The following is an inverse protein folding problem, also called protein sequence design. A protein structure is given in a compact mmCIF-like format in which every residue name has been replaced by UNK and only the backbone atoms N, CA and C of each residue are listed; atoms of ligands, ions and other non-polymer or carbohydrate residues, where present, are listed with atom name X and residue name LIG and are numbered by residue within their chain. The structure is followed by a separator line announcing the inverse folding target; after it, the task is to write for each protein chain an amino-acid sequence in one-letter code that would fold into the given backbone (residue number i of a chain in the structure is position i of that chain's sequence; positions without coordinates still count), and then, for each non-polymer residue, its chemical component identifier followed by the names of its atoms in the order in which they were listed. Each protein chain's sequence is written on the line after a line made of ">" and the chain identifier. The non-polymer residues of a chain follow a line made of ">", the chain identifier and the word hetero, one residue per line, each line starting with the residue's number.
data_IF_657309331244
#
_entry.id   IF_657309331244
#
_cell.length_a   1.000
_cell.length_b   1.000
_cell.length_c   1.000
_cell.angle_alpha   90.00
_cell.angle_beta   90.00
_cell.angle_gamma   90.00
#
_symmetry.space_group_name_H-M   'P 1'
#
loop_
_entity.id
_entity.type
_entity.pdbx_description
1 polymer ?
#
# COMPACT_ATOMS: atom_id res chain seq x y z
N UNK A 1 -21.86 -14.72 15.95
CA UNK A 1 -21.21 -14.04 16.36
C UNK A 1 -19.76 -14.44 16.64
N UNK A 2 -19.16 -13.60 15.91
CA UNK A 2 -17.40 -13.30 15.52
C UNK A 2 -17.14 -13.49 17.48
N UNK A 3 -16.33 -13.71 17.60
CA UNK A 3 -15.52 -14.11 19.09
C UNK A 3 -14.80 -12.20 19.07
N UNK A 4 -15.35 -11.48 20.18
CA UNK A 4 -14.33 -10.51 20.45
C UNK A 4 -13.12 -10.15 19.93
N UNK A 5 -12.51 -9.38 19.01
CA UNK A 5 -11.27 -9.56 18.62
C UNK A 5 -10.21 -8.46 19.54
N UNK A 6 -11.21 -7.93 20.42
CA UNK A 6 -10.56 -7.63 21.71
C UNK A 6 -11.18 -7.73 23.29
N UNK A 7 -10.15 -8.42 23.89
CA UNK A 7 -11.00 -8.19 25.50
C UNK A 7 -10.95 -7.09 26.28
N UNK A 8 -10.41 -6.41 26.32
CA UNK A 8 -10.48 -5.32 27.61
C UNK A 8 -10.60 -3.74 26.77
N UNK A 9 -10.87 -2.94 27.45
CA UNK A 9 -10.71 -1.61 26.89
C UNK A 9 -9.89 -0.77 27.99
N UNK A 10 -9.38 0.36 27.22
CA UNK A 10 -9.43 1.54 28.73
C UNK A 10 -10.23 2.64 28.41
N UNK A 11 -10.44 2.71 29.35
CA UNK A 11 -11.35 4.47 30.12
C UNK A 11 -10.77 5.46 30.52
N UNK A 12 -10.76 6.67 29.74
CA UNK A 12 -10.30 7.78 29.90
C UNK A 12 -10.93 8.59 30.65
N UNK A 13 -11.03 8.90 32.40
CA UNK A 13 -11.90 10.12 33.49
C UNK A 13 -11.45 11.12 33.26
N UNK A 14 -10.25 11.63 32.68
CA UNK A 14 -9.44 12.61 32.81
C UNK A 14 -8.67 13.41 31.44
N UNK A 15 -7.83 14.07 31.53
CA UNK A 15 -7.29 15.06 30.70
C UNK A 15 -8.05 15.26 28.91
N UNK A 16 -6.87 14.99 27.81
CA UNK A 16 -7.84 15.40 26.78
C UNK A 16 -8.55 14.72 25.98
N UNK A 17 -8.47 13.16 26.23
CA UNK A 17 -9.63 11.91 26.13
C UNK A 17 -10.38 11.77 27.02
N UNK A 18 -10.65 12.77 27.96
CA UNK A 18 -11.63 12.06 28.87
C UNK A 18 -13.04 11.57 28.44
N UNK A 19 -13.78 10.61 29.01
CA UNK A 19 -14.78 10.54 28.06
C UNK A 19 -14.51 9.31 27.27
N UNK A 20 -13.51 9.25 26.47
CA UNK A 20 -13.24 8.04 25.77
C UNK A 20 -12.87 6.67 26.23
N UNK A 21 -12.74 5.86 25.37
CA UNK A 21 -12.57 4.65 25.15
C UNK A 21 -11.53 4.03 24.71
N UNK A 22 -10.29 3.04 24.90
CA UNK A 22 -9.42 2.67 23.36
C UNK A 22 -9.28 1.17 23.80
N UNK A 23 -9.72 0.41 22.94
CA UNK A 23 -9.74 -0.99 22.74
C UNK A 23 -8.30 -1.77 22.82
N UNK A 24 -7.99 -2.11 23.74
CA UNK A 24 -6.83 -3.22 23.86
C UNK A 24 -6.34 -4.05 23.06
N UNK A 25 -5.53 -4.28 22.33
CA UNK A 25 -5.04 -5.52 21.91
C UNK A 25 -4.67 -6.72 22.62
N UNK A 26 -3.83 -7.47 22.33
CA UNK A 26 -3.58 -8.55 23.20
C UNK A 26 -1.89 -8.09 23.12
N UNK A 27 -1.33 -8.37 23.98
CA UNK A 27 0.59 -8.10 24.35
C UNK A 27 0.89 -7.00 24.83
N UNK A 28 2.18 -6.84 24.86
CA UNK A 28 2.78 -5.15 25.45
C UNK A 28 2.63 -4.11 24.48
N UNK A 29 1.53 -3.13 25.77
CA UNK A 29 1.38 -1.92 25.20
C UNK A 29 1.78 -0.45 25.43
N UNK A 30 2.48 0.35 25.18
CA UNK A 30 3.24 1.43 25.72
C UNK A 30 2.22 2.85 25.83
N UNK A 31 2.33 2.90 26.89
CA UNK A 31 1.88 4.29 27.13
C UNK A 31 2.79 5.18 27.74
N UNK A 32 2.42 6.77 26.93
CA UNK A 32 4.13 7.47 26.92
C UNK A 32 3.28 9.15 26.38
N UNK A 33 4.15 10.00 26.54
CA UNK A 33 4.60 11.06 25.29
C UNK A 33 5.18 11.14 24.31
N UNK A 34 5.97 10.20 24.12
CA UNK A 34 7.20 10.30 22.63
C UNK A 34 6.33 9.17 21.42
N UNK A 35 6.22 9.62 20.52
CA UNK A 35 6.05 8.96 19.57
C UNK A 35 6.15 7.61 19.09
N UNK A 36 7.09 6.81 20.25
CA UNK A 36 7.45 5.60 19.89
C UNK A 36 6.22 4.50 20.76
N UNK A 37 5.14 5.52 21.35
CA UNK A 37 4.47 4.81 22.65
C UNK A 37 2.94 4.36 21.69
N UNK A 38 2.33 3.36 21.84
CA UNK A 38 1.49 2.61 21.20
C UNK A 38 0.21 3.61 21.70
N UNK A 39 0.27 4.29 22.56
CA UNK A 39 -0.85 4.86 23.25
C UNK A 39 -0.40 5.93 23.69
N UNK A 40 -0.51 6.91 23.30
CA UNK A 40 0.24 8.58 23.26
C UNK A 40 -0.71 9.53 24.15
N UNK A 41 -0.27 9.14 25.57
CA UNK A 41 -0.70 10.47 26.91
C UNK A 41 0.15 10.77 27.33
N UNK A 42 0.35 12.46 27.46
CA UNK A 42 1.13 13.46 27.81
C UNK A 42 0.73 13.09 29.47
N UNK A 43 1.50 12.88 30.41
CA UNK A 43 1.28 12.89 31.67
C UNK A 43 2.32 14.36 32.23
N UNK A 44 1.64 15.55 32.95
CA UNK A 44 2.77 16.70 33.31
C UNK A 44 3.70 16.39 34.17
N UNK A 45 4.00 15.25 34.55
CA UNK A 45 5.05 14.79 36.03
C UNK A 45 5.98 13.65 35.46
N UNK A 46 5.69 13.06 34.33
CA UNK A 46 6.64 12.06 33.90
C UNK A 46 6.22 12.12 32.62
N UNK A 47 8.25 12.48 32.04
CA UNK A 47 8.37 12.41 30.42
C UNK A 47 8.42 10.97 29.91
N UNK A 48 8.17 10.75 28.50
CA UNK A 48 8.66 9.46 28.04
C UNK A 48 7.69 8.95 28.43
N UNK A 49 8.68 7.22 28.31
CA UNK A 49 7.83 6.50 28.69
C UNK A 49 7.16 5.93 29.63
N UNK A 50 5.61 6.12 30.10
CA UNK A 50 5.13 5.77 31.06
C UNK A 50 4.78 4.71 32.00
N UNK A 51 4.51 3.68 31.26
CA UNK A 51 4.29 2.22 31.16
C UNK A 51 3.87 1.27 30.56
N UNK A 52 4.11 -0.06 30.42
CA UNK A 52 3.33 -0.85 29.64
C UNK A 52 1.92 -1.47 30.38
N UNK A 53 1.27 -1.46 29.71
CA UNK A 53 -0.06 -2.42 30.27
C UNK A 53 0.44 -4.17 29.09
N UNK A 54 0.18 -4.95 30.01
CA UNK A 54 0.32 -6.47 29.35
C UNK A 54 -0.91 -6.63 29.83
N UNK A 55 -1.28 -6.89 28.45
CA UNK A 55 -3.02 -7.65 28.45
C UNK A 55 -3.39 -9.10 27.44
N UNK A 56 -3.92 -9.88 28.09
CA UNK A 56 -4.21 -11.16 27.89
C UNK A 56 -5.61 -11.39 28.12
N UNK A 57 -6.09 -12.60 27.84
CA UNK A 57 -7.43 -12.98 27.82
C UNK A 57 -8.03 -13.07 29.03
N UNK A 58 -6.97 -13.10 30.55
CA UNK A 58 -6.69 -13.55 31.20
C UNK A 58 -6.90 -11.97 32.58
N UNK A 59 -6.60 -10.63 31.79
CA UNK A 59 -5.94 -9.62 32.77
C UNK A 59 -5.16 -8.61 32.05
N UNK A 60 -5.29 -7.15 32.50
CA UNK A 60 -4.09 -6.56 32.38
C UNK A 60 -3.20 -6.56 33.46
N UNK A 61 -2.33 -6.25 33.16
CA UNK A 61 -1.12 -6.21 33.83
C UNK A 61 -0.35 -5.20 33.68
N UNK A 62 -0.03 -4.25 34.73
CA UNK A 62 0.89 -2.60 34.46
C UNK A 62 1.78 -3.11 34.81
N UNK A 63 3.39 -2.54 34.29
CA UNK A 63 4.50 -2.51 34.52
C UNK A 63 5.07 -0.50 34.48
N UNK A 64 5.16 -0.24 35.94
CA UNK A 64 5.28 0.52 36.09
C UNK A 64 7.17 1.19 35.09
N UNK A 65 7.36 2.58 34.53
CA UNK A 65 8.29 2.77 34.06
C UNK A 65 9.21 3.92 34.72
N UNK A 66 8.19 5.26 34.60
CA UNK A 66 8.78 6.15 35.44
C UNK A 66 7.85 7.13 35.78
N UNK A 67 6.19 6.51 35.87
CA UNK A 67 4.95 6.99 36.69
C UNK A 67 5.08 6.47 37.72
N UNK A 68 4.62 7.17 38.97
CA UNK A 68 3.98 6.41 40.15
C UNK A 68 2.86 6.45 39.61
N UNK A 69 2.02 5.28 40.21
CA UNK A 69 0.77 5.12 39.74
C UNK A 69 -0.10 4.61 41.00
N UNK A 70 -1.17 5.04 41.08
CA UNK A 70 -2.28 4.55 42.33
C UNK A 70 -3.30 3.86 41.49
N UNK A 71 -3.45 2.74 42.57
CA UNK A 71 -5.50 2.28 42.76
C UNK A 71 -6.24 2.38 43.22
N UNK A 72 -7.11 3.33 43.29
CA UNK A 72 -8.32 3.76 43.91
C UNK A 72 -7.59 4.73 45.04
N UNK A 73 -6.68 5.38 45.20
CA UNK A 73 -6.04 6.37 46.01
C UNK A 73 -4.93 5.81 45.89
N UNK A 74 -4.51 4.52 46.77
CA UNK A 74 -3.68 3.42 47.20
C UNK A 74 -2.66 3.58 46.49
N UNK A 75 -1.04 3.68 46.94
CA UNK A 75 -0.01 3.33 45.85
C UNK A 75 -0.09 2.35 45.52
N UNK A 76 1.24 1.97 44.67
CA UNK A 76 1.26 0.73 44.11
C UNK A 76 2.60 0.37 44.91
N UNK A 77 2.83 -1.13 45.74
CA UNK A 77 4.32 -1.21 45.86
C UNK A 77 4.55 -2.47 45.26
N UNK A 78 6.27 -2.05 44.29
CA UNK A 78 6.36 -3.32 43.14
C UNK A 78 6.72 -2.08 42.14
N UNK A 79 7.04 -2.69 40.81
CA UNK A 79 6.95 -2.24 39.84
C UNK A 79 5.81 -2.79 38.80
N UNK A 80 5.60 -3.82 39.28
CA UNK A 80 4.80 -4.41 38.24
C UNK A 80 3.17 -4.49 39.42
N UNK A 81 1.76 -4.53 38.66
CA UNK A 81 0.83 -5.07 39.44
C UNK A 81 -0.40 -5.08 38.62
N UNK A 82 -1.56 -5.96 38.72
CA UNK A 82 -2.16 -6.59 38.49
C UNK A 82 -3.83 -5.17 38.42
N UNK A 83 -4.25 -4.95 37.21
CA UNK A 83 -5.40 -3.60 37.19
C UNK A 83 -6.45 -4.22 37.61
N UNK A 84 -7.24 -4.54 38.53
CA UNK A 84 -8.56 -4.93 38.75
C UNK A 84 -9.35 -4.14 37.60
N UNK A 85 -10.65 -4.62 37.01
CA UNK A 85 -11.60 -3.97 36.00
C UNK A 85 -12.28 -3.55 37.21
N UNK A 86 -12.76 -1.86 36.30
CA UNK A 86 -13.45 -0.94 36.94
C UNK A 86 -13.10 0.16 37.80
N UNK A 87 -11.49 -0.09 37.68
CA UNK A 87 -10.71 0.27 39.26
C UNK A 87 -10.01 1.74 39.00
N UNK A 88 -9.91 2.30 39.53
CA UNK A 88 -9.64 3.87 39.08
C UNK A 88 -8.41 4.03 39.32
N UNK A 89 -7.77 4.24 38.13
CA UNK A 89 -5.62 4.21 38.53
C UNK A 89 -5.71 5.29 37.86
N UNK A 90 -4.43 5.72 38.66
CA UNK A 90 -4.01 7.01 38.78
C UNK A 90 -2.62 7.48 38.33
N UNK A 91 -2.45 7.69 36.99
CA UNK A 91 -0.74 7.65 36.34
C UNK A 91 -0.29 8.68 36.70
N UNK A 92 0.47 9.20 37.37
CA UNK A 92 0.84 10.29 37.55
C UNK A 92 -0.01 11.72 37.66
N UNK A 93 -1.58 12.10 37.71
CA UNK A 93 -2.30 12.55 37.31
C UNK A 93 -3.12 12.39 36.03
N UNK A 94 -3.20 11.63 35.14
CA UNK A 94 -3.82 11.11 34.35
C UNK A 94 -5.23 9.82 35.15
N UNK A 95 -6.34 9.72 35.14
CA UNK A 95 -7.29 9.28 36.11
C UNK A 95 -7.94 8.69 34.43
N UNK A 96 -7.85 6.73 34.90
CA UNK A 96 -8.27 5.94 33.62
C UNK A 96 -8.75 4.87 34.91
N UNK A 97 -9.38 3.82 34.17
CA UNK A 97 -9.71 2.57 34.47
C UNK A 97 -9.85 1.61 33.58
N UNK A 98 -9.80 0.34 33.59
CA UNK A 98 -10.08 -1.22 33.17
C UNK A 98 -11.44 -1.79 32.84
N UNK A 99 -12.11 -2.01 31.67
CA UNK A 99 -13.25 -2.68 31.27
C UNK A 99 -13.25 -3.70 30.68
N UNK A 100 -13.73 -4.79 30.35
CA UNK A 100 -14.25 -5.75 29.24
C UNK A 100 -14.78 -5.11 27.89
N UNK A 101 -14.36 -5.39 27.08
CA UNK A 101 -14.74 -5.08 25.68
C UNK A 101 -16.29 -4.56 25.67
N UNK A 102 -16.83 -5.90 25.43
CA UNK A 102 -18.44 -5.95 25.42
C UNK A 102 -19.42 -5.05 26.74
N UNK A 103 -18.44 -4.73 27.37
CA UNK A 103 -19.37 -4.00 28.81
C UNK A 103 -19.60 -2.67 28.63
N UNK A 104 -20.78 -1.86 28.55
CA UNK A 104 -20.86 -0.75 28.40
C UNK A 104 -21.02 0.26 30.19
N UNK A 105 -19.64 0.77 30.07
CA UNK A 105 -19.40 1.16 31.27
C UNK A 105 -20.10 2.53 31.23
N UNK A 106 -20.81 2.72 32.48
CA UNK A 106 -21.29 4.19 32.46
C UNK A 106 -20.28 5.51 32.93
N UNK A 107 -19.84 6.60 32.14
CA UNK A 107 -18.95 7.63 32.74
C UNK A 107 -19.32 8.26 33.85
N UNK A 108 -18.24 8.13 35.04
CA UNK A 108 -18.43 8.48 35.94
C UNK A 108 -18.65 9.99 36.09
N UNK A 109 -19.72 10.50 36.55
CA UNK A 109 -20.05 12.53 36.81
C UNK A 109 -18.29 12.62 37.55
N UNK A 110 -17.73 13.62 36.67
CA UNK A 110 -16.68 14.43 37.38
C UNK A 110 -17.21 15.57 38.82
N UNK A 111 -16.80 14.74 39.54
CA UNK A 111 -16.46 15.55 40.66
C UNK A 111 -15.48 16.64 40.61
N UNK A 112 -15.67 17.73 40.36
CA UNK A 112 -13.97 18.46 40.29
C UNK A 112 -13.60 18.41 41.64
N UNK A 113 -12.70 18.10 42.32
CA UNK A 113 -11.96 17.70 44.16
C UNK A 113 -11.36 19.60 43.86
N UNK A 114 -12.15 20.38 44.65
CA UNK A 114 -11.76 21.80 45.05
C UNK A 114 -10.05 21.62 45.93
N UNK A 115 -8.92 21.31 45.49
CA UNK A 115 -7.76 21.83 46.34
C UNK A 115 -7.44 22.63 47.65
N UNK A 116 -8.64 22.09 48.41
CA UNK A 116 -8.77 23.12 49.79
C UNK A 116 -7.17 23.40 50.30
N UNK A 117 -7.04 24.49 49.74
CA UNK A 117 -5.50 24.90 50.60
C UNK A 117 -5.67 24.98 52.05
N UNK A 118 -4.80 23.95 52.79
CA UNK A 118 -4.92 23.59 54.28
C UNK A 118 -3.62 24.87 54.82
N UNK A 119 -4.35 26.06 55.34
CA UNK A 119 -3.03 26.88 55.78
C UNK A 119 -2.55 26.03 57.25
N UNK A 120 -1.19 25.79 56.91
CA UNK A 120 -0.06 25.99 58.27
C UNK A 120 -0.38 27.06 59.20
N UNK A 121 -0.81 27.06 60.43
CA UNK A 121 -1.09 27.85 61.17
C UNK A 121 0.82 27.79 62.08
N UNK A 122 1.04 29.26 61.44
CA UNK A 122 2.45 29.72 62.23
C UNK A 122 2.97 29.49 63.60
N UNK A 123 4.02 28.38 64.43
CA UNK A 123 4.24 28.67 65.60
C UNK A 123 5.57 28.07 65.21
N UNK A 124 7.29 28.72 65.93
CA UNK A 124 7.28 30.50 66.17
C UNK A 124 9.17 30.37 65.85
N UNK A 125 9.42 30.93 66.34
CA UNK A 125 10.86 31.63 66.56
C UNK A 125 12.00 31.96 65.59
N UNK A 126 12.07 32.95 65.56
CA UNK A 126 13.17 33.39 65.15
C UNK A 126 14.82 33.21 64.62
N UNK A 127 15.22 33.75 63.39
CA UNK A 127 16.44 34.62 63.68
C UNK A 127 16.49 35.61 62.16
N UNK A 128 17.40 36.90 61.91
CA UNK A 128 17.01 37.51 61.60
C UNK A 128 17.88 38.30 60.10
N UNK A 129 17.44 39.01 59.85
CA UNK A 129 17.92 39.78 58.72
C UNK A 129 18.34 39.84 57.47
N UNK A 130 18.89 38.42 57.02
CA UNK A 130 19.62 38.49 55.94
C UNK A 130 19.18 37.30 54.63
N UNK A 131 18.79 36.16 55.09
CA UNK A 131 17.54 35.26 54.60
C UNK A 131 16.88 35.73 53.94
N UNK A 132 15.98 36.64 54.55
CA UNK A 132 14.44 37.24 53.96
C UNK A 132 14.90 38.03 52.35
N UNK A 133 15.88 38.72 52.16
CA UNK A 133 16.51 38.91 50.67
C UNK A 133 16.52 38.25 49.61
N UNK A 134 17.39 37.62 50.22
CA UNK A 134 18.08 36.13 49.28
C UNK A 134 17.02 35.01 49.42
N UNK A 135 15.88 35.15 49.90
CA UNK A 135 14.76 34.15 49.52
C UNK A 135 13.45 34.96 48.82
N UNK A 136 13.54 36.50 49.16
CA UNK A 136 12.54 36.87 48.54
C UNK A 136 13.21 37.41 47.10
N UNK A 137 14.69 37.32 46.76
CA UNK A 137 14.72 37.61 45.14
C UNK A 137 14.93 35.78 44.86
N UNK A 138 15.24 34.84 45.26
CA UNK A 138 14.89 33.44 45.21
C UNK A 138 13.17 33.75 44.83
N UNK A 139 12.53 33.69 45.55
CA UNK A 139 11.11 33.71 45.25
C UNK A 139 10.63 34.42 44.19
N UNK A 140 11.57 35.46 44.11
CA UNK A 140 10.35 36.57 42.79
C UNK A 140 11.47 35.41 41.64
N UNK A 141 13.04 35.36 41.50
CA UNK A 141 13.25 34.50 40.36
C UNK A 141 12.44 33.20 40.35
N UNK A 142 12.45 31.99 41.37
CA UNK A 142 11.58 30.82 41.24
C UNK A 142 10.09 31.51 40.87
N UNK A 143 9.54 32.68 41.05
CA UNK A 143 8.27 32.99 40.79
C UNK A 143 8.00 33.25 39.41
N UNK A 144 9.22 34.38 38.60
CA UNK A 144 9.57 34.46 37.27
C UNK A 144 9.62 32.86 36.35
N UNK A 145 10.65 31.78 36.96
CA UNK A 145 10.59 30.74 36.61
C UNK A 145 9.33 29.47 36.75
N UNK A 146 8.74 30.36 37.60
CA UNK A 146 7.55 29.15 37.36
C UNK A 146 6.23 30.03 36.64
N UNK A 147 6.90 31.39 36.63
CA UNK A 147 5.94 31.82 35.14
C UNK A 147 5.89 31.06 34.06
N UNK A 148 7.61 30.78 33.74
CA UNK A 148 8.40 30.47 32.69
C UNK A 148 8.25 28.72 32.48
N UNK A 149 8.11 28.11 33.39
CA UNK A 149 8.38 26.74 33.13
C UNK A 149 6.76 26.30 33.43
N UNK A 150 5.66 27.02 33.26
CA UNK A 150 4.20 26.33 32.97
C UNK A 150 4.92 26.86 30.99
N UNK A 151 4.93 25.59 30.36
CA UNK A 151 4.54 25.46 29.34
C UNK A 151 3.34 25.76 28.33
N UNK A 152 2.99 27.04 28.11
CA UNK A 152 1.89 27.32 28.18
C UNK A 152 1.42 26.54 26.53
N UNK A 153 1.07 25.29 26.82
CA UNK A 153 0.60 24.41 25.96
C UNK A 153 -1.37 24.29 25.94
N UNK A 154 -1.56 25.90 26.23
CA UNK A 154 -2.94 25.86 25.63
C UNK A 154 -2.21 26.38 24.68
N UNK A 155 -2.46 25.46 23.26
CA UNK A 155 -2.62 25.95 21.93
C UNK A 155 -4.14 26.48 22.40
N UNK A 156 -4.28 27.91 22.33
CA UNK A 156 -5.41 28.51 21.79
C UNK A 156 -6.44 27.73 20.95
N UNK A 157 -7.16 27.16 21.21
CA UNK A 157 -8.59 26.51 20.22
C UNK A 157 -8.51 27.99 19.13
N UNK A 158 -7.93 27.32 17.95
CA UNK A 158 -7.48 28.32 16.91
C UNK A 158 -8.83 28.20 16.09
N UNK A 159 -9.57 28.85 16.52
CA UNK A 159 -11.32 28.74 15.56
C UNK A 159 -11.14 29.11 14.64
N UNK A 160 -10.18 29.94 13.99
CA UNK A 160 -9.94 30.52 12.32
C UNK A 160 -9.47 29.46 11.54
N UNK A 161 -8.06 28.62 12.32
CA UNK A 161 -7.88 27.49 11.42
C UNK A 161 -9.23 26.11 11.93
N UNK A 162 -9.70 26.37 12.63
CA UNK A 162 -10.80 25.01 12.24
C UNK A 162 -11.98 25.51 11.47
N UNK A 163 -12.33 26.70 11.32
CA UNK A 163 -13.16 27.09 9.94
C UNK A 163 -12.98 27.05 8.79
N UNK A 164 -11.45 27.11 8.97
CA UNK A 164 -10.81 27.41 7.40
C UNK A 164 -10.82 25.91 7.05
N UNK A 165 -10.63 25.33 8.06
CA UNK A 165 -10.53 23.55 7.70
C UNK A 165 -11.37 22.85 7.24
N UNK A 166 -12.99 23.46 7.75
CA UNK A 166 -14.40 22.76 7.18
C UNK A 166 -14.57 23.55 6.08
N UNK A 167 -14.04 24.70 5.94
CA UNK A 167 -14.15 25.58 4.36
C UNK A 167 -13.39 24.86 3.37
N UNK A 168 -12.41 24.72 3.31
CA UNK A 168 -12.14 23.89 2.24
C UNK A 168 -13.16 22.81 1.22
N UNK A 169 -12.96 22.78 -0.09
CA UNK A 169 -13.90 22.31 -0.68
C UNK A 169 -12.94 21.30 -1.61
N UNK A 170 -13.74 20.31 -2.18
CA UNK A 170 -13.22 19.25 -3.30
C UNK A 170 -14.31 18.86 -3.74
N UNK A 171 -13.78 18.94 -5.37
CA UNK A 171 -15.39 18.95 -6.40
C UNK A 171 -15.53 17.25 -6.87
N UNK A 172 -14.79 16.57 -5.79
CA UNK A 172 -15.11 15.06 -5.82
C UNK A 172 -14.87 14.38 -4.20
N UNK A 173 -14.88 15.19 -3.48
CA UNK A 173 -14.73 14.81 -1.76
C UNK A 173 -15.81 15.24 -1.19
N UNK A 174 -16.43 14.21 -0.25
CA UNK A 174 -17.55 14.98 0.38
C UNK A 174 -16.75 14.86 1.88
N UNK A 175 -17.47 15.90 2.51
CA UNK A 175 -17.02 15.99 4.09
C UNK A 175 -18.09 15.72 4.99
N UNK A 176 -18.65 14.93 5.56
CA UNK A 176 -19.16 14.84 6.67
C UNK A 176 -18.88 14.84 7.82
N UNK A 177 -20.19 15.30 8.69
CA UNK A 177 -19.80 15.15 10.28
C UNK A 177 -20.69 14.43 11.24
N UNK A 178 -20.32 13.46 12.04
CA UNK A 178 -21.43 13.11 13.04
C UNK A 178 -21.69 13.71 14.20
N UNK A 179 -22.22 13.41 14.81
CA UNK A 179 -23.04 13.81 16.13
C UNK A 179 -21.56 14.30 17.39
N UNK A 180 -20.74 13.03 16.75
CA UNK A 180 -19.56 13.10 18.21
C UNK A 180 -18.56 14.10 17.36
N UNK A 181 -18.98 14.99 16.24
CA UNK A 181 -17.99 15.72 16.04
C UNK A 181 -17.05 15.02 15.03
N UNK A 182 -16.94 13.85 14.82
CA UNK A 182 -15.72 13.32 13.74
C UNK A 182 -15.95 13.30 12.39
N UNK A 183 -14.91 14.09 11.58
CA UNK A 183 -15.54 14.62 10.31
C UNK A 183 -15.44 13.00 9.42
N UNK A 184 -16.00 12.45 8.37
CA UNK A 184 -15.73 11.25 7.36
C UNK A 184 -15.71 11.95 6.25
N UNK A 185 -14.77 12.22 5.47
CA UNK A 185 -13.99 12.23 4.51
C UNK A 185 -14.16 10.77 3.01
N UNK A 186 -15.34 11.10 2.29
CA UNK A 186 -15.50 9.46 1.44
C UNK A 186 -15.94 10.32 -0.35
N UNK A 187 -15.12 9.97 -0.85
CA UNK A 187 -15.29 10.65 -2.19
C UNK A 187 -13.78 9.78 -3.33
N UNK A 188 -13.24 10.93 -3.97
CA UNK A 188 -12.62 10.35 -4.58
C UNK A 188 -11.39 11.77 -4.92
N UNK A 189 -10.04 10.99 -5.67
CA UNK A 189 -8.61 12.08 -5.37
C UNK A 189 -8.28 11.29 -6.60
N UNK A 190 -7.14 12.26 -7.38
CA UNK A 190 -6.28 11.79 -8.43
C UNK A 190 -4.99 11.74 -7.99
N UNK A 191 -4.96 12.52 -7.00
CA UNK A 191 -3.28 12.12 -6.25
C UNK A 191 -3.28 12.34 -4.96
N UNK A 192 -3.18 10.95 -3.80
CA UNK A 192 -3.23 11.16 -2.86
C UNK A 192 -2.17 12.41 -2.37
N UNK A 193 -1.61 13.27 -2.74
CA UNK A 193 -0.49 14.26 -2.61
C UNK A 193 -1.47 15.56 -2.46
N UNK A 194 -2.97 15.50 -3.22
CA UNK A 194 -3.14 16.52 -3.71
C UNK A 194 -4.16 16.69 -1.81
N UNK A 195 -4.27 15.34 -1.53
CA UNK A 195 -5.11 15.65 -0.67
C UNK A 195 -4.54 15.58 0.77
N UNK A 196 -3.24 15.21 1.06
CA UNK A 196 -2.31 15.60 2.06
C UNK A 196 -2.33 16.85 2.47
N UNK A 197 -2.39 17.90 1.91
CA UNK A 197 -2.59 19.39 2.77
C UNK A 197 -3.91 19.66 3.37
N UNK A 198 -4.50 19.19 3.11
CA UNK A 198 -6.08 19.44 3.99
C UNK A 198 -6.02 18.57 4.75
N UNK A 199 -5.79 16.93 4.93
CA UNK A 199 -5.66 16.56 5.93
C UNK A 199 -4.38 16.73 7.11
N UNK A 200 -3.49 17.75 6.61
CA UNK A 200 -2.59 18.12 7.84
C UNK A 200 -2.62 19.24 8.21
N UNK A 201 -4.21 19.90 7.35
CA UNK A 201 -4.67 21.32 8.36
C UNK A 201 -5.97 20.52 9.69
N UNK A 202 -6.43 19.32 8.93
CA UNK A 202 -7.58 18.64 10.19
C UNK A 202 -6.89 18.39 11.47
N UNK A 203 -5.28 17.55 11.34
CA UNK A 203 -4.75 17.55 12.65
C UNK A 203 -4.21 18.55 12.94
N UNK A 204 -3.85 19.36 12.09
CA UNK A 204 -3.56 20.80 12.92
C UNK A 204 -4.27 21.57 13.69
N UNK A 205 -5.66 21.93 12.83
CA UNK A 205 -6.49 22.15 14.14
C UNK A 205 -6.94 21.47 15.07
N UNK A 206 -6.36 20.44 15.36
CA UNK A 206 -7.16 19.11 16.19
C UNK A 206 -8.28 18.64 15.95
N UNK A 207 -8.97 18.44 14.50
CA UNK A 207 -10.01 17.89 14.24
C UNK A 207 -9.79 16.25 13.65
N UNK A 208 -11.08 15.38 14.60
CA UNK A 208 -10.90 14.02 14.58
C UNK A 208 -11.71 13.65 13.15
N UNK A 209 -11.12 13.00 12.13
CA UNK A 209 -10.94 12.65 10.99
C UNK A 209 -11.03 10.82 10.70
N UNK A 210 -12.08 10.24 9.88
CA UNK A 210 -11.92 9.19 9.33
C UNK A 210 -12.02 9.20 7.71
N UNK A 211 -10.54 9.18 7.14
CA UNK A 211 -10.58 9.30 5.72
C UNK A 211 -10.89 7.70 5.13
N UNK A 212 -11.76 8.15 4.29
CA UNK A 212 -12.55 7.10 3.42
C UNK A 212 -12.39 7.28 1.96
N UNK A 213 -11.77 8.58 1.15
CA UNK A 213 -11.22 8.87 0.58
C UNK A 213 -10.56 8.05 -0.69
N UNK A 214 -10.96 6.95 -1.71
CA UNK A 214 -10.03 6.57 -2.79
C UNK A 214 -9.51 7.63 -3.84
N UNK A 215 -7.63 7.36 -3.78
CA UNK A 215 -7.44 8.36 -5.05
C UNK A 215 -6.90 7.50 -5.94
N UNK A 216 -6.89 7.72 -7.19
CA UNK A 216 -6.32 6.75 -8.61
C UNK A 216 -5.22 6.51 -8.03
N UNK A 217 -3.92 7.14 -7.88
CA UNK A 217 -2.72 6.94 -8.13
C UNK A 217 -2.51 5.86 -6.98
N UNK A 218 -3.20 5.82 -5.66
CA UNK A 218 -2.81 4.92 -4.91
C UNK A 218 -3.80 3.76 -5.08
N UNK A 219 -4.91 3.46 -5.97
CA UNK A 219 -5.49 2.43 -6.05
C UNK A 219 -4.40 1.63 -7.47
N UNK A 220 -4.10 2.88 -8.55
CA UNK A 220 -3.22 1.94 -9.72
C UNK A 220 -1.63 1.70 -8.52
N UNK A 221 -1.29 1.78 -8.03
CA UNK A 221 -0.43 1.42 -7.03
C UNK A 221 -0.71 0.13 -6.10
N UNK A 222 -2.05 -0.03 -5.91
CA UNK A 222 -2.55 -1.34 -5.45
C UNK A 222 -2.27 -2.49 -6.08
N UNK A 223 -3.21 -1.78 -7.38
CA UNK A 223 -3.53 -3.11 -8.29
C UNK A 223 -1.96 -3.11 -9.28
N UNK A 224 -0.89 -2.37 -9.52
CA UNK A 224 0.37 -3.44 -9.76
C UNK A 224 0.86 -3.95 -8.50
N UNK A 225 1.03 -3.62 -7.28
CA UNK A 225 1.28 -4.44 -6.85
C UNK A 225 0.87 -5.83 -6.55
N UNK A 226 -0.38 -6.05 -7.13
CA UNK A 226 -1.13 -7.25 -7.14
C UNK A 226 -0.73 -7.89 -8.17
N UNK A 227 -0.58 -7.22 -9.40
CA UNK A 227 -0.02 -7.84 -10.65
C UNK A 227 1.62 -8.24 -10.54
N UNK A 228 2.19 -7.60 -10.07
CA UNK A 228 3.56 -7.84 -9.84
C UNK A 228 3.92 -9.02 -9.11
N UNK A 229 3.58 -9.17 -8.01
CA UNK A 229 2.98 -10.57 -6.76
C UNK A 229 2.95 -11.35 -7.41
N UNK A 230 2.03 -11.67 -8.38
CA UNK A 230 1.39 -12.30 -9.26
C UNK A 230 1.76 -12.98 -10.50
N UNK A 231 3.39 -11.99 -11.05
CA UNK A 231 4.12 -12.52 -12.05
C UNK A 231 4.53 -12.01 -12.85
N UNK A 232 3.33 -10.95 -12.92
CA UNK A 232 2.92 -9.96 -14.14
C UNK A 232 3.59 -8.68 -14.10
N UNK A 233 5.19 -8.67 -14.21
CA UNK A 233 5.91 -7.66 -14.10
C UNK A 233 6.11 -6.55 -14.53
N UNK A 234 5.66 -6.80 -16.04
CA UNK A 234 5.57 -5.85 -17.17
C UNK A 234 3.92 -5.17 -17.47
N UNK A 235 3.21 -5.45 -16.93
CA UNK A 235 1.75 -5.15 -16.85
C UNK A 235 1.81 -3.64 -16.22
N UNK A 236 1.01 -3.00 -17.01
CA UNK A 236 0.60 -1.67 -16.52
C UNK A 236 -0.95 -1.09 -16.43
N UNK A 237 -0.91 -0.19 -15.53
CA UNK A 237 -2.68 0.37 -15.10
C UNK A 237 -2.84 1.28 -15.09
N UNK A 238 -3.63 1.77 -16.07
CA UNK A 238 -4.43 2.73 -16.25
C UNK A 238 -5.96 3.42 -15.30
N UNK A 239 -5.92 4.48 -15.34
CA UNK A 239 -7.21 4.89 -14.51
C UNK A 239 -8.22 4.26 -15.84
N UNK A 240 -9.31 4.14 -15.14
CA UNK A 240 -10.99 3.52 -16.01
C UNK A 240 -11.61 4.44 -16.59
N UNK A 241 -12.56 4.67 -16.76
CA UNK A 241 -13.60 5.53 -17.50
C UNK A 241 -14.41 6.33 -15.42
N UNK A 242 -14.87 5.42 -15.08
CA UNK A 242 -15.46 5.52 -13.82
C UNK A 242 -14.96 5.33 -12.34
N UNK A 243 -15.26 6.43 -11.78
CA UNK A 243 -14.12 6.55 -9.93
C UNK A 243 -14.69 4.33 -9.52
N UNK A 244 -12.76 4.62 -9.17
CA UNK A 244 -12.36 3.22 -8.44
C UNK A 244 -12.25 2.61 -9.46
N UNK A 245 -12.10 2.61 -10.87
CA UNK A 245 -12.05 2.02 -12.05
C UNK A 245 -10.87 1.93 -12.39
N UNK A 246 -10.38 0.38 -12.94
CA UNK A 246 -8.65 0.71 -13.78
C UNK A 246 -9.00 0.09 -15.02
N UNK A 247 -7.54 -0.16 -15.99
CA UNK A 247 -7.60 -0.72 -17.26
C UNK A 247 -6.39 -1.55 -16.91
N UNK A 248 -6.34 -2.66 -17.23
CA UNK A 248 -4.94 -3.45 -17.26
C UNK A 248 -4.41 -3.82 -18.34
N UNK A 249 -3.53 -3.13 -19.24
CA UNK A 249 -2.85 -3.36 -20.25
C UNK A 249 -1.22 -4.50 -19.72
N UNK A 250 -1.29 -5.77 -20.66
CA UNK A 250 -0.05 -6.58 -20.57
C UNK A 250 -0.76 -7.61 -21.40
N UNK A 251 0.47 -8.40 -20.98
CA UNK A 251 0.55 -10.17 -21.74
C UNK A 251 -0.17 -11.19 -20.28
N UNK A 252 -1.37 -11.06 -20.34
CA UNK A 252 -2.22 -11.44 -19.76
C UNK A 252 -3.49 -12.71 -20.17
N UNK A 253 -2.77 -13.90 -19.41
CA UNK A 253 -3.65 -15.20 -20.25
C UNK A 253 -4.57 -15.93 -18.93
N UNK A 254 -5.77 -16.50 -19.81
CA UNK A 254 -6.75 -16.77 -18.72
C UNK A 254 -5.97 -18.48 -18.06
N UNK A 255 -5.53 -17.83 -17.13
CA UNK A 255 -4.49 -19.42 -16.44
C UNK A 255 -4.14 -19.25 -14.74
N UNK A 256 -4.05 -20.23 -14.38
CA UNK A 256 -4.26 -20.29 -13.00
C UNK A 256 -3.46 -18.83 -12.12
N UNK A 257 -2.39 -18.10 -12.65
CA UNK A 257 -1.98 -16.93 -12.65
C UNK A 257 -2.56 -15.83 -12.43
N UNK A 258 -3.94 -15.94 -13.61
CA UNK A 258 -4.40 -14.86 -13.47
C UNK A 258 -5.81 -15.05 -12.49
N UNK A 259 -6.29 -16.22 -12.55
CA UNK A 259 -7.10 -16.78 -11.65
C UNK A 259 -6.24 -16.17 -9.95
N UNK A 260 -6.00 -16.42 -9.87
CA UNK A 260 -5.36 -15.91 -8.43
C UNK A 260 -5.28 -14.27 -8.51
N UNK A 261 -4.43 -13.46 -9.23
CA UNK A 261 -4.45 -12.07 -9.50
C UNK A 261 -5.92 -11.40 -9.35
N UNK A 262 -7.00 -12.01 -10.50
CA UNK A 262 -8.26 -11.68 -10.39
C UNK A 262 -9.10 -11.99 -8.84
N UNK A 263 -8.49 -12.98 -7.90
CA UNK A 263 -9.29 -13.16 -6.99
C UNK A 263 -8.94 -11.60 -5.71
N UNK A 264 -7.53 -11.89 -5.86
CA UNK A 264 -6.76 -10.70 -5.47
C UNK A 264 -7.60 -9.12 -5.54
N UNK A 265 -7.90 -8.96 -6.59
CA UNK A 265 -8.46 -7.55 -7.07
C UNK A 265 -9.98 -7.11 -6.73
N UNK A 266 -10.38 -8.40 -6.64
CA UNK A 266 -11.66 -8.62 -6.24
C UNK A 266 -11.77 -8.33 -4.72
N UNK A 267 -10.80 -8.05 -4.15
CA UNK A 267 -10.69 -7.98 -2.26
C UNK A 267 -10.05 -6.60 -2.34
N UNK A 268 -9.43 -5.99 -3.16
CA UNK A 268 -8.49 -4.60 -3.34
C UNK A 268 -9.89 -3.53 -3.11
N UNK A 269 -9.78 -2.68 -1.63
CA UNK A 269 -10.79 -2.01 -1.24
C UNK A 269 -10.46 -0.60 -1.98
N UNK A 270 -11.61 -0.06 -2.41
CA UNK A 270 -11.74 1.49 -3.37
C UNK A 270 -11.48 0.52 -4.69
N UNK A 271 -11.32 -0.54 -5.02
CA UNK A 271 -11.55 -1.08 -6.60
C UNK A 271 -13.06 -1.33 -6.81
N UNK A 272 -13.86 -0.16 -7.75
CA UNK A 272 -14.98 -1.13 -8.06
C UNK A 272 -15.26 -1.97 -9.10
N UNK A 273 -14.36 -1.64 -9.89
CA UNK A 273 -14.28 -2.38 -11.22
C UNK A 273 -12.93 -2.42 -11.94
N UNK A 274 -12.61 -2.78 -12.74
CA UNK A 274 -11.32 -3.69 -13.72
C UNK A 274 -11.56 -4.04 -14.74
N UNK A 275 -10.58 -3.78 -15.42
CA UNK A 275 -10.89 -4.72 -17.45
C UNK A 275 -9.46 -4.45 -17.82
N UNK A 276 -9.63 -6.14 -18.48
CA UNK A 276 -8.20 -6.50 -19.63
C UNK A 276 -8.45 -5.99 -20.53
N UNK A 277 -7.25 -5.16 -21.30
CA UNK A 277 -7.15 -5.16 -22.35
C UNK A 277 -6.11 -5.60 -22.73
N UNK A 278 -5.95 -6.68 -23.90
CA UNK A 278 -4.92 -7.41 -24.11
C UNK A 278 -4.22 -7.28 -25.83
N UNK A 279 -3.55 -6.11 -25.60
CA UNK A 279 -3.17 -5.45 -27.33
C UNK A 279 -1.49 -5.99 -27.41
N UNK A 280 -1.11 -7.41 -26.65
CA UNK A 280 0.13 -7.95 -27.33
C UNK A 280 0.22 -8.67 -28.66
N UNK A 281 -1.00 -9.12 -29.45
CA UNK A 281 -0.91 -9.37 -31.01
C UNK A 281 -1.00 -8.06 -31.47
N UNK A 282 -1.36 -7.37 -31.25
CA UNK A 282 -1.03 -5.59 -32.10
C UNK A 282 0.06 -5.14 -31.79
N UNK A 283 1.05 -5.36 -30.47
CA UNK A 283 2.50 -5.09 -30.35
C UNK A 283 3.00 -5.75 -30.84
N UNK A 284 3.44 -6.97 -31.20
CA UNK A 284 3.82 -8.32 -31.98
C UNK A 284 3.85 -7.95 -33.33
N UNK A 285 2.67 -7.69 -33.87
CA UNK A 285 2.81 -7.29 -35.32
C UNK A 285 3.42 -5.93 -35.37
N UNK A 286 3.20 -5.16 -35.27
CA UNK A 286 4.19 -4.01 -35.20
C UNK A 286 5.42 -4.19 -35.03
N UNK A 287 5.94 -4.75 -34.18
CA UNK A 287 7.53 -5.36 -33.82
C UNK A 287 7.79 -5.85 -34.97
N UNK A 288 7.07 -6.82 -35.60
CA UNK A 288 7.25 -7.52 -37.02
C UNK A 288 7.80 -6.90 -38.58
N UNK A 289 6.19 -6.14 -38.56
CA UNK A 289 6.12 -4.86 -39.63
C UNK A 289 7.68 -3.86 -39.48
N UNK A 290 7.93 -3.54 -38.11
CA UNK A 290 9.45 -2.85 -37.95
C UNK A 290 10.32 -3.58 -38.68
N UNK A 291 10.94 -4.96 -38.11
CA UNK A 291 11.96 -5.91 -38.30
C UNK A 291 11.74 -6.23 -39.88
N UNK A 292 10.66 -6.19 -40.72
CA UNK A 292 10.49 -6.53 -41.99
C UNK A 292 10.70 -5.21 -42.89
N UNK A 293 10.54 -3.83 -41.97
CA UNK A 293 10.85 -2.58 -43.41
C UNK A 293 12.31 -2.78 -43.36
N UNK A 294 13.02 -3.03 -41.95
CA UNK A 294 14.38 -2.81 -41.81
C UNK A 294 15.51 -4.56 -42.87
N UNK A 295 14.71 -5.07 -43.11
CA UNK A 295 14.79 -6.09 -43.77
C UNK A 295 15.50 -7.52 -42.54
N UNK A 296 15.28 -7.27 -41.26
CA UNK A 296 16.10 -7.89 -40.32
C UNK A 296 15.05 -9.02 -39.72
N UNK A 297 13.89 -9.30 -40.24
CA UNK A 297 12.77 -10.26 -40.03
C UNK A 297 13.62 -11.73 -40.48
N UNK A 298 14.00 -11.32 -41.41
CA UNK A 298 13.88 -13.28 -42.34
C UNK A 298 14.89 -14.61 -41.31
N UNK A 299 13.94 -14.58 -40.93
CA UNK A 299 14.92 -15.72 -39.58
C UNK A 299 14.65 -15.64 -38.38
N UNK A 300 13.91 -14.77 -37.64
CA UNK A 300 13.53 -14.58 -36.21
C UNK A 300 11.84 -14.90 -35.61
N UNK A 301 12.32 -15.73 -35.14
CA UNK A 301 11.01 -15.79 -34.44
C UNK A 301 10.62 -14.92 -33.03
N UNK A 302 9.49 -14.52 -33.02
CA UNK A 302 8.71 -13.65 -31.96
C UNK A 302 8.11 -14.04 -31.34
N UNK A 303 7.76 -14.41 -29.90
CA UNK A 303 6.90 -15.34 -28.82
C UNK A 303 7.06 -14.44 -27.50
N UNK A 304 5.88 -14.61 -26.57
CA UNK A 304 6.07 -14.35 -25.36
C UNK A 304 5.88 -15.77 -24.50
N UNK A 305 7.29 -15.03 -23.68
CA UNK A 305 7.77 -16.50 -22.70
C UNK A 305 7.35 -15.96 -21.22
N UNK A 306 6.49 -16.08 -20.76
CA UNK A 306 5.98 -15.39 -19.07
C UNK A 306 5.82 -14.24 -19.52
N UNK A 307 6.60 -13.32 -18.94
CA UNK A 307 6.58 -11.52 -18.93
C UNK A 307 7.24 -11.21 -19.73
N UNK A 308 8.09 -12.10 -20.68
CA UNK A 308 8.98 -11.54 -21.76
C UNK A 308 8.64 -11.71 -22.85
N UNK A 309 8.96 -10.43 -24.01
CA UNK A 309 8.97 -11.16 -25.41
C UNK A 309 10.21 -11.23 -25.99
N UNK A 310 10.14 -12.98 -26.41
CA UNK A 310 11.68 -13.57 -26.91
C UNK A 310 11.19 -13.56 -28.26
N UNK A 311 13.10 -13.13 -28.76
CA UNK A 311 13.40 -12.74 -30.18
C UNK A 311 14.32 -13.91 -30.68
N UNK A 312 14.05 -15.28 -31.61
CA UNK A 312 14.76 -16.21 -31.64
C UNK A 312 15.22 -16.02 -32.72
N UNK A 313 16.43 -16.10 -33.34
CA UNK A 313 16.99 -16.62 -34.79
C UNK A 313 18.72 -16.39 -35.39
N UNK A 314 18.74 -16.79 -36.13
CA UNK A 314 20.40 -16.96 -36.37
C UNK A 314 20.00 -15.75 -37.39
N UNK A 315 21.49 -14.59 -37.18
CA UNK A 315 21.53 -13.20 -37.71
C UNK A 315 22.86 -13.51 -37.84
N UNK A 316 23.51 -13.17 -38.94
CA UNK A 316 24.62 -12.89 -38.95
C UNK A 316 25.27 -11.88 -38.35
N UNK A 317 26.46 -11.98 -38.03
CA UNK A 317 27.66 -11.05 -36.88
C UNK A 317 27.28 -10.15 -37.53
N UNK A 318 27.37 -9.11 -38.84
CA UNK A 318 27.39 -8.31 -38.96
C UNK A 318 26.31 -7.34 -39.30
N UNK A 319 25.23 -8.04 -39.02
CA UNK A 319 23.74 -7.42 -38.56
C UNK A 319 23.19 -7.77 -37.53
N UNK A 320 23.64 -8.35 -36.60
CA UNK A 320 23.28 -8.85 -35.07
C UNK A 320 23.30 -7.02 -34.69
N UNK A 321 24.18 -6.06 -34.48
CA UNK A 321 24.22 -4.46 -33.65
C UNK A 321 23.19 -4.16 -34.60
N UNK A 322 22.67 -4.27 -35.44
CA UNK A 322 21.69 -3.23 -36.09
C UNK A 322 19.99 -4.00 -35.24
N UNK A 323 20.12 -5.50 -35.31
CA UNK A 323 18.77 -5.93 -34.74
C UNK A 323 18.77 -5.68 -33.29
N UNK A 324 19.87 -5.58 -32.46
CA UNK A 324 20.09 -5.48 -31.23
C UNK A 324 19.39 -3.83 -31.31
N UNK A 325 19.79 -2.61 -31.84
CA UNK A 325 19.44 -1.48 -32.11
C UNK A 325 18.21 -1.43 -32.13
N UNK A 326 17.45 -2.11 -33.21
CA UNK A 326 16.16 -1.81 -33.39
C UNK A 326 15.54 -2.61 -32.59
N UNK A 327 15.74 -3.45 -31.64
CA UNK A 327 14.86 -4.09 -30.66
C UNK A 327 14.75 -3.19 -29.05
N UNK A 328 16.02 -2.08 -29.23
CA UNK A 328 16.33 -1.27 -27.81
C UNK A 328 15.21 -0.13 -28.38
N UNK A 329 15.58 0.46 -29.88
CA UNK A 329 14.68 1.58 -30.00
C UNK A 329 13.32 1.49 -29.44
N UNK A 330 12.95 -0.05 -30.01
CA UNK A 330 11.48 0.00 -30.25
C UNK A 330 10.82 -0.65 -29.05
N UNK A 331 11.88 -0.92 -28.04
CA UNK A 331 11.10 -1.33 -26.32
C UNK A 331 11.17 0.10 -25.86
N UNK A 332 11.94 0.92 -26.20
CA UNK A 332 12.12 2.40 -25.50
C UNK A 332 10.89 3.55 -25.40
N UNK A 333 10.44 3.07 -27.47
CA UNK A 333 9.14 3.84 -27.89
C UNK A 333 8.04 3.82 -26.97
N UNK A 334 8.17 2.60 -26.45
CA UNK A 334 7.18 2.09 -25.07
C UNK A 334 7.22 1.81 -23.70
N UNK A 335 8.04 3.38 -23.48
CA UNK A 335 8.44 3.23 -21.96
C UNK A 335 9.43 2.16 -21.41
N UNK A 336 9.56 1.12 -21.76
CA UNK A 336 10.61 -0.37 -21.42
C UNK A 336 9.09 -1.16 -21.02
N UNK A 337 8.01 -0.77 -20.76
CA UNK A 337 6.92 -1.68 -20.88
C UNK A 337 6.70 -3.57 -21.05
N UNK A 338 7.91 -3.70 -21.89
CA UNK A 338 7.85 -4.93 -22.36
C UNK A 338 9.41 -5.28 -21.94
N UNK A 339 9.66 -6.79 -21.22
CA UNK A 339 11.25 -6.96 -21.52
C UNK A 339 11.44 -7.46 -22.80
N UNK A 340 12.24 -7.20 -23.82
CA UNK A 340 12.57 -7.88 -25.00
C UNK A 340 13.93 -8.78 -24.81
N UNK A 341 14.34 -10.19 -25.10
CA UNK A 341 15.25 -10.85 -24.68
C UNK A 341 15.82 -11.41 -26.43
N UNK A 342 16.66 -11.08 -26.92
CA UNK A 342 17.41 -11.97 -27.68
C UNK A 342 17.85 -12.85 -28.07
N UNK A 343 18.05 -13.77 -28.76
CA UNK A 343 18.95 -14.94 -28.83
C UNK A 343 18.80 -15.44 -29.99
N UNK A 344 20.31 -15.67 -30.77
CA UNK A 344 20.66 -15.70 -31.63
C UNK A 344 21.36 -17.49 -31.60
N UNK A 345 20.25 -18.07 -32.13
CA UNK A 345 19.85 -19.66 -31.72
C UNK A 345 19.14 -20.02 -33.00
N UNK A 346 19.65 -20.70 -33.84
CA UNK A 346 19.15 -20.91 -34.90
C UNK A 346 17.48 -21.95 -34.94
N UNK A 347 16.68 -21.51 -35.19
CA UNK A 347 15.01 -21.95 -35.70
C UNK A 347 14.72 -23.61 -35.91
N UNK A 348 16.05 -24.05 -36.37
CA UNK A 348 15.78 -25.81 -36.50
C UNK A 348 15.46 -26.50 -35.02
N UNK A 349 15.38 -26.02 -34.10
CA UNK A 349 14.74 -26.92 -32.79
C UNK A 349 13.09 -26.50 -32.39
N UNK A 350 13.03 -25.27 -33.33
CA UNK A 350 11.88 -24.90 -33.31
C UNK A 350 11.05 -25.76 -34.52
N UNK A 351 11.31 -25.68 -35.39
CA UNK A 351 11.29 -26.73 -36.33
C UNK A 351 10.94 -28.49 -36.19
N UNK A 352 11.50 -29.18 -34.96
CA UNK A 352 10.74 -30.29 -34.85
C UNK A 352 9.87 -30.50 -33.83
N UNK A 353 9.60 -29.01 -33.37
CA UNK A 353 8.78 -29.00 -32.07
C UNK A 353 6.99 -28.27 -32.79
N UNK A 354 7.43 -28.09 -34.34
CA UNK A 354 6.21 -26.97 -34.54
C UNK A 354 5.70 -28.46 -35.64
N UNK A 355 6.82 -28.85 -36.21
CA UNK A 355 6.04 -30.06 -37.46
C UNK A 355 5.35 -31.35 -36.92
N UNK A 356 4.27 -32.05 -36.76
CA UNK A 356 3.67 -32.87 -36.87
C UNK A 356 4.75 -34.14 -37.00
N UNK A 357 4.57 -35.32 -35.41
CA UNK A 357 5.83 -36.52 -35.80
C UNK A 357 6.85 -35.89 -36.43
N UNK A 358 7.78 -34.72 -35.83
CA UNK A 358 8.86 -34.30 -36.13
C UNK A 358 8.99 -34.86 -38.14
N UNK A 359 7.93 -34.33 -38.52
CA UNK A 359 8.26 -34.41 -40.03
C UNK A 359 9.42 -32.94 -40.66
N UNK A 360 10.30 -33.65 -41.36
CA UNK A 360 10.63 -32.46 -41.85
C UNK A 360 10.40 -31.86 -43.48
N UNK A 361 10.54 -30.96 -43.61
CA UNK A 361 10.57 -30.59 -45.08
C UNK A 361 11.08 -30.89 -45.96
N UNK A 362 10.63 -31.63 -47.11
CA UNK A 362 10.86 -31.70 -47.78
C UNK A 362 11.40 -32.04 -49.44
N UNK A 363 9.70 -31.21 -49.68
CA UNK A 363 10.38 -29.84 -51.05
C UNK A 363 9.22 -28.88 -50.72
N UNK A 364 9.51 -27.63 -51.46
CA UNK A 364 8.92 -26.53 -51.68
C UNK A 364 8.74 -26.28 -53.20
N UNK A 365 7.21 -26.08 -53.58
CA UNK A 365 6.93 -26.06 -54.76
C UNK A 365 5.58 -25.23 -55.12
N UNK A 366 5.17 -24.93 -56.66
CA UNK A 366 4.24 -23.99 -57.34
C UNK A 366 4.60 -23.08 -57.28
N UNK A 367 3.78 -21.56 -57.27
CA UNK A 367 3.81 -20.34 -57.90
C UNK A 367 3.37 -19.33 -57.06
N UNK A 368 3.86 -18.35 -56.95
CA UNK A 368 3.78 -17.34 -56.08
C UNK A 368 2.51 -17.37 -55.17
N UNK A 369 1.27 -17.54 -56.10
CA UNK A 369 -0.17 -17.68 -56.04
C UNK A 369 -0.53 -19.24 -55.20
N UNK A 370 -0.11 -19.87 -55.63
CA UNK A 370 -0.13 -21.54 -54.70
C UNK A 370 0.97 -22.54 -54.21
N UNK A 371 2.34 -21.70 -53.86
CA UNK A 371 3.33 -22.22 -52.94
C UNK A 371 2.66 -23.43 -51.97
N UNK A 372 3.11 -24.36 -51.90
CA UNK A 372 3.10 -25.02 -51.12
C UNK A 372 4.40 -26.39 -50.36
N UNK A 373 4.62 -26.34 -49.31
CA UNK A 373 5.46 -27.12 -48.61
C UNK A 373 5.15 -29.07 -48.91
N UNK A 374 5.66 -29.63 -48.90
CA UNK A 374 5.52 -31.22 -48.46
C UNK A 374 6.46 -31.99 -47.51
N UNK A 375 5.77 -32.08 -46.30
CA UNK A 375 6.65 -32.81 -45.45
C UNK A 375 6.80 -34.47 -45.31
N UNK A 376 7.63 -34.76 -44.96
CA UNK A 376 8.09 -36.12 -44.79
C UNK A 376 7.20 -37.33 -44.70
N UNK A 377 6.22 -36.84 -44.08
CA UNK A 377 5.02 -37.31 -43.29
C UNK A 377 3.64 -37.57 -44.34
N UNK A 378 4.23 -36.89 -45.74
CA UNK A 378 2.93 -36.53 -46.89
C UNK A 378 2.02 -35.48 -46.81
N UNK A 379 2.08 -34.65 -45.54
CA UNK A 379 1.29 -33.45 -45.57
C UNK A 379 2.00 -32.59 -46.25
N UNK A 380 0.84 -32.17 -46.80
CA UNK A 380 0.82 -30.87 -47.61
C UNK A 380 0.15 -29.70 -47.49
N UNK A 381 1.31 -28.22 -46.79
CA UNK A 381 0.86 -27.64 -46.29
C UNK A 381 1.40 -25.90 -47.62
N UNK A 382 0.25 -25.22 -46.98
CA UNK A 382 0.14 -23.84 -47.66
C UNK A 382 -0.13 -23.04 -46.96
N UNK A 383 -0.68 -21.64 -47.28
CA UNK A 383 -1.02 -20.43 -47.21
C UNK A 383 -2.28 -20.18 -46.85
N UNK A 384 -2.83 -20.51 -45.56
CA UNK A 384 -3.90 -20.50 -44.98
C UNK A 384 -4.52 -22.06 -44.08
N UNK A 385 -3.25 -22.82 -44.55
CA UNK A 385 -3.31 -23.84 -43.67
C UNK A 385 -3.31 -24.13 -42.25
N UNK A 386 -4.01 -24.54 -41.38
CA UNK A 386 -4.05 -24.91 -39.85
C UNK A 386 -3.09 -26.43 -39.63
N UNK A 387 -2.18 -26.52 -38.91
CA UNK A 387 -1.58 -27.33 -38.38
C UNK A 387 -2.12 -28.01 -37.13
N UNK A 388 -1.59 -29.36 -36.87
CA UNK A 388 -2.45 -29.73 -36.11
C UNK A 388 -2.47 -29.58 -34.60
N UNK A 389 -1.71 -28.66 -34.35
CA UNK A 389 -1.11 -28.57 -32.91
C UNK A 389 -1.44 -26.68 -33.09
N UNK A 390 -2.24 -25.89 -34.36
CA UNK A 390 -2.92 -25.27 -33.77
C UNK A 390 -2.21 -23.99 -34.43
N UNK A 391 -0.98 -24.12 -35.16
CA UNK A 391 -0.31 -23.25 -36.01
C UNK A 391 -0.97 -22.82 -36.97
N UNK A 392 -1.20 -21.36 -37.81
CA UNK A 392 -1.84 -21.57 -39.20
C UNK A 392 -0.62 -20.96 -39.90
N UNK A 393 -0.58 -21.02 -41.14
CA UNK A 393 0.17 -20.67 -41.55
C UNK A 393 -0.26 -19.20 -42.38
N UNK A 394 0.67 -18.10 -41.72
CA UNK A 394 0.24 -17.28 -42.42
C UNK A 394 1.22 -16.46 -43.83
N UNK A 395 2.09 -17.53 -44.14
CA UNK A 395 2.71 -16.13 -45.21
C UNK A 395 3.75 -18.00 -45.41
N UNK A 396 3.86 -18.04 -47.11
CA UNK A 396 4.78 -19.26 -47.25
C UNK A 396 5.22 -18.51 -49.07
N UNK A 397 6.51 -18.72 -48.55
CA UNK A 397 7.32 -18.36 -50.18
C UNK A 397 8.78 -18.69 -49.76
N UNK A 398 9.96 -18.06 -50.75
CA UNK A 398 11.06 -19.00 -51.06
C UNK A 398 12.20 -18.59 -49.85
N UNK A 399 11.67 -17.77 -48.81
CA UNK A 399 12.19 -17.21 -47.75
C UNK A 399 11.85 -18.16 -46.55
N UNK A 400 11.10 -18.58 -46.64
CA UNK A 400 10.67 -19.64 -45.54
C UNK A 400 8.95 -19.37 -45.32
N UNK A 401 8.41 -19.96 -44.04
CA UNK A 401 7.17 -20.33 -43.71
C UNK A 401 7.31 -19.63 -42.60
N UNK A 402 6.06 -18.41 -42.41
CA UNK A 402 5.88 -18.08 -41.32
C UNK A 402 4.43 -18.69 -40.50
N UNK A 403 4.42 -19.00 -39.53
CA UNK A 403 3.23 -19.48 -38.48
C UNK A 403 2.90 -18.52 -37.24
N UNK A 404 1.79 -18.52 -37.11
CA UNK A 404 0.96 -17.77 -35.79
C UNK A 404 -0.01 -18.78 -35.03
N UNK A 405 0.28 -18.60 -33.66
CA UNK A 405 -0.56 -19.28 -32.80
C UNK A 405 -0.95 -18.61 -31.87
N UNK A 406 -1.60 -18.34 -30.79
CA UNK A 406 -2.24 -17.58 -29.74
C UNK A 406 -0.73 -16.41 -29.06
N UNK A 407 -0.79 -15.31 -29.85
CA UNK A 407 0.42 -14.08 -29.45
C UNK A 407 1.54 -14.79 -30.20
N UNK A 408 2.01 -15.71 -30.44
CA UNK A 408 2.96 -16.13 -31.27
C UNK A 408 3.32 -16.15 -33.02
N UNK A 409 4.72 -15.60 -33.45
CA UNK A 409 4.80 -15.61 -34.28
C UNK A 409 6.36 -16.23 -34.93
N UNK A 410 6.48 -17.47 -35.78
CA UNK A 410 7.70 -18.09 -35.87
C UNK A 410 7.84 -18.53 -37.57
N UNK A 411 8.84 -17.73 -37.63
CA UNK A 411 9.53 -17.73 -39.19
C UNK A 411 10.71 -18.87 -38.90
N UNK A 412 10.03 -19.61 -39.94
CA UNK A 412 10.76 -20.93 -40.26
C UNK A 412 11.76 -20.84 -41.55
N UNK A 413 13.18 -20.79 -42.04
CA UNK A 413 13.71 -21.17 -43.47
C UNK A 413 13.55 -22.63 -43.60
N UNK A 414 13.60 -22.18 -44.95
CA UNK A 414 13.16 -23.28 -45.84
C UNK A 414 14.45 -24.47 -45.91
N UNK A 415 15.43 -24.05 -45.35
CA UNK A 415 16.35 -24.59 -45.51
C UNK A 415 16.91 -26.09 -46.42
N UNK A 416 16.50 -25.57 -47.86
CA UNK A 416 16.30 -26.48 -48.84
C UNK A 416 17.83 -25.57 -49.86
#
# INVERSE_FOLDING_TARGET
>A
MMPPRFFWKLIFHSGPLAGQSLHLPNGDITLGDTPECDVQLALPKAPGQHCVLRVSEQGVRLRMLRVRCRINGRRLKGEEADIPAHQRLDLGGGELSIARAGEDAPLPRIKSRRYGIRLFRLWGIALPGTMITGLMAVMLQAGRDLRASVPNHHRLFDLQGYQQALRMKFDQIRVDRDETGVLTLTGLCHEAADLSPYLNTLIQAGIVYRNQVVCEDELRRGVTYILRANGYRYAQVSAGQTPGSVIISGNISDDAQWASASQQLDQLPGLSSWTVRNDTEAMIVNLIDMLRQQNLFEQLSVAYQGDSLMVTGQVLDAREPQLRQALERWQQARGNEIRVIYQNIPAAKLEAAIFPDQAQIISFSGNQRAAFLKLSNGMRIQTGSTLPNGYMVTKLDQNGIELRKEGEWVHLPLGL
#
